data_IF_252937690835
#
_entry.id   IF_252937690835
#
_cell.length_a   1.000
_cell.length_b   1.000
_cell.length_c   1.000
_cell.angle_alpha   90.00
_cell.angle_beta   90.00
_cell.angle_gamma   90.00
#
_symmetry.space_group_name_H-M   'P 1'
#
loop_
_entity.id
_entity.type
_entity.pdbx_description
1 polymer ?
#
# COMPACT_ATOMS: atom_id res chain seq x y z
N UNK A 1 -0.74 5.38 2.14
CA UNK A 1 -2.34 4.64 1.88
C UNK A 1 -2.05 3.20 2.41
N UNK A 2 -2.65 3.20 3.76
CA UNK A 2 -2.66 2.27 4.34
C UNK A 2 -4.08 1.31 4.79
N UNK A 3 -5.05 2.48 5.58
CA UNK A 3 -5.79 1.81 5.55
C UNK A 3 -7.63 1.71 4.98
N UNK A 4 -8.62 1.62 5.52
CA UNK A 4 -9.84 2.10 4.26
C UNK A 4 -10.08 3.20 5.01
N UNK A 5 -9.87 3.78 5.64
CA UNK A 5 -9.95 5.41 6.21
C UNK A 5 -8.79 6.53 5.20
N UNK A 6 -7.54 5.96 4.95
CA UNK A 6 -7.25 6.34 3.69
C UNK A 6 -7.46 6.04 2.35
N UNK A 7 -7.90 5.26 1.87
CA UNK A 7 -9.15 4.87 0.86
C UNK A 7 -10.14 5.80 0.67
N UNK A 8 -10.93 5.93 1.58
CA UNK A 8 -12.18 6.92 1.55
C UNK A 8 -11.67 8.39 1.53
N UNK A 9 -10.97 8.64 1.89
CA UNK A 9 -10.07 10.02 1.96
C UNK A 9 -9.37 10.29 0.48
N UNK A 10 -8.63 9.48 0.29
CA UNK A 10 -7.87 9.55 -1.18
C UNK A 10 -9.00 9.82 -2.38
N UNK A 11 -10.06 9.07 -2.12
CA UNK A 11 -11.34 9.18 -3.29
C UNK A 11 -11.60 9.79 -2.59
N UNK A 12 -11.85 10.97 -2.02
CA UNK A 12 -12.53 11.85 -1.84
C UNK A 12 -11.61 13.64 -2.23
N UNK A 13 -10.26 12.75 -1.90
CA UNK A 13 -9.17 14.22 -2.39
C UNK A 13 -9.36 14.48 -4.07
N UNK A 14 -9.19 12.82 -4.49
CA UNK A 14 -9.60 12.90 -5.60
C UNK A 14 -10.75 13.05 -6.78
N UNK A 15 -11.44 13.17 -6.04
CA UNK A 15 -12.75 13.48 -7.26
C UNK A 15 -13.33 14.89 -6.60
N UNK A 16 -12.69 15.70 -5.38
CA UNK A 16 -12.96 16.70 -5.19
C UNK A 16 -11.49 18.04 -5.92
N UNK A 17 -10.59 17.11 -6.29
CA UNK A 17 -10.07 17.90 -6.99
C UNK A 17 -10.33 18.34 -8.43
N UNK A 18 -10.79 17.66 -9.23
CA UNK A 18 -11.96 18.33 -10.44
C UNK A 18 -12.60 18.68 -10.31
N UNK A 19 -13.47 18.60 -8.92
CA UNK A 19 -14.46 19.46 -8.78
C UNK A 19 -14.39 20.60 -8.54
N UNK A 20 -13.10 21.03 -8.05
CA UNK A 20 -12.77 22.33 -7.68
C UNK A 20 -12.11 23.09 -8.81
N UNK A 21 -11.49 22.30 -9.57
CA UNK A 21 -11.06 22.57 -10.94
C UNK A 21 -12.05 22.84 -11.87
N UNK A 22 -13.03 22.67 -11.93
CA UNK A 22 -14.47 23.07 -12.26
C UNK A 22 -14.42 24.00 -12.17
N UNK A 23 -14.79 24.78 -10.91
CA UNK A 23 -15.14 26.35 -10.43
C UNK A 23 -13.89 27.30 -10.21
N UNK A 24 -12.54 26.83 -10.41
CA UNK A 24 -11.44 27.16 -10.39
C UNK A 24 -11.59 28.45 -11.72
N UNK A 25 -11.28 29.30 -11.98
CA UNK A 25 -10.98 30.65 -12.66
C UNK A 25 -9.83 30.67 -12.74
N UNK A 26 -8.42 30.88 -12.43
CA UNK A 26 -7.13 30.70 -12.39
C UNK A 26 -6.37 29.47 -12.98
N UNK A 27 -5.68 29.33 -14.05
CA UNK A 27 -5.31 28.52 -14.63
C UNK A 27 -4.62 27.77 -14.37
N UNK A 28 -3.47 28.96 -13.27
CA UNK A 28 -2.22 27.83 -12.66
C UNK A 28 -3.38 27.19 -11.67
N UNK A 29 -3.73 27.37 -10.45
CA UNK A 29 -4.29 26.92 -9.72
C UNK A 29 -5.44 25.50 -10.38
N UNK A 30 -5.91 25.70 -11.64
CA UNK A 30 -6.68 24.36 -12.09
C UNK A 30 -5.10 23.31 -12.80
N UNK A 31 -4.02 23.93 -13.40
CA UNK A 31 -3.18 23.25 -13.66
C UNK A 31 -2.69 22.12 -12.25
N UNK A 32 -2.52 22.73 -11.07
CA UNK A 32 -2.26 22.55 -9.86
C UNK A 32 -3.13 21.22 -9.43
N UNK A 33 -4.52 21.49 -9.45
CA UNK A 33 -6.04 20.77 -9.35
C UNK A 33 -5.52 19.66 -10.00
N UNK A 34 -5.27 19.30 -11.19
CA UNK A 34 -5.41 18.51 -11.83
C UNK A 34 -3.92 17.49 -12.34
N UNK A 35 -3.43 18.07 -11.64
CA UNK A 35 -1.87 17.15 -11.54
C UNK A 35 -1.95 16.34 -9.58
N UNK A 36 -1.77 14.94 -10.37
CA UNK A 36 -1.43 14.02 -9.21
C UNK A 36 -0.32 13.44 -9.35
N UNK A 37 0.45 13.19 -7.87
CA UNK A 37 1.77 12.66 -8.24
C UNK A 37 1.55 11.34 -7.37
N UNK A 38 2.28 10.35 -7.66
CA UNK A 38 2.59 8.83 -6.76
C UNK A 38 3.42 8.54 -6.54
N UNK A 39 4.00 8.72 -5.35
CA UNK A 39 5.07 8.12 -4.69
C UNK A 39 5.13 6.89 -4.90
N UNK A 40 6.25 6.02 -5.06
CA UNK A 40 6.67 4.91 -5.43
C UNK A 40 6.03 3.71 -6.12
N UNK A 41 6.88 3.66 -7.08
CA UNK A 41 6.61 2.91 -8.45
C UNK A 41 6.63 0.96 -7.77
N UNK A 42 6.34 0.83 -6.84
CA UNK A 42 6.12 -0.45 -6.12
C UNK A 42 4.27 -0.84 -6.40
N UNK A 43 4.21 -2.35 -6.47
CA UNK A 43 2.74 -2.85 -6.86
C UNK A 43 1.45 -1.83 -6.48
N UNK A 44 1.62 -1.18 -5.39
CA UNK A 44 0.55 -0.40 -4.55
C UNK A 44 0.76 1.07 -5.80
N UNK A 45 1.63 2.21 -5.93
CA UNK A 45 1.91 3.18 -6.84
C UNK A 45 1.79 3.14 -8.21
N UNK A 46 2.22 1.28 -8.97
CA UNK A 46 1.52 1.39 -10.32
C UNK A 46 -0.12 1.07 -10.22
N UNK A 47 -0.67 0.50 -9.19
CA UNK A 47 -1.87 0.21 -9.33
C UNK A 47 -2.90 1.56 -9.06
N UNK A 48 -1.95 2.45 -8.00
CA UNK A 48 -2.98 3.63 -8.05
C UNK A 48 -2.73 4.44 -9.33
N UNK A 49 -1.65 4.79 -9.66
CA UNK A 49 -1.42 5.57 -11.43
C UNK A 49 -2.31 4.99 -12.21
N UNK A 50 -2.65 4.05 -12.62
CA UNK A 50 -3.14 3.36 -13.64
C UNK A 50 -4.76 3.25 -13.25
N UNK A 51 -4.99 3.36 -11.91
CA UNK A 51 -6.50 3.20 -11.57
C UNK A 51 -6.88 4.81 -11.45
N UNK A 52 -6.28 6.03 -11.04
CA UNK A 52 -6.41 7.06 -11.52
C UNK A 52 -6.68 7.92 -13.01
N UNK A 53 -5.56 7.12 -13.67
CA UNK A 53 -5.42 7.55 -15.38
C UNK A 53 -6.56 6.97 -15.65
N UNK A 54 -7.13 5.81 -15.61
CA UNK A 54 -8.45 5.43 -15.88
C UNK A 54 -10.06 6.44 -15.32
N UNK A 55 -10.05 6.78 -14.18
CA UNK A 55 -10.72 7.29 -13.81
C UNK A 55 -10.98 8.59 -14.22
N UNK A 56 -9.69 9.19 -14.64
CA UNK A 56 -9.40 10.72 -15.62
C UNK A 56 -9.90 10.36 -16.68
N UNK A 57 -9.37 9.46 -17.17
CA UNK A 57 -9.13 9.93 -18.93
C UNK A 57 -10.78 8.88 -19.64
N UNK A 58 -11.22 7.83 -18.43
CA UNK A 58 -12.56 7.25 -19.37
C UNK A 58 -13.59 7.35 -18.41
N UNK A 59 -13.24 7.53 -17.07
CA UNK A 59 -14.83 7.40 -16.19
C UNK A 59 -15.57 8.75 -16.33
N UNK A 60 -14.30 9.89 -15.92
CA UNK A 60 -14.82 11.34 -16.14
C UNK A 60 -14.90 12.07 -16.96
N UNK A 61 -14.64 11.13 -18.46
CA UNK A 61 -14.67 12.24 -19.51
C UNK A 61 -16.03 12.55 -20.15
N UNK A 62 -16.62 13.66 -20.28
CA UNK A 62 -17.00 14.82 -20.41
C UNK A 62 -17.64 14.75 -19.09
N UNK A 63 -17.99 14.52 -18.07
CA UNK A 63 -18.53 14.47 -16.54
C UNK A 63 -18.23 15.91 -16.21
N UNK A 64 -17.37 16.72 -16.91
CA UNK A 64 -17.44 18.61 -16.28
C UNK A 64 -17.71 18.91 -17.66
N UNK A 65 -17.82 20.66 -16.88
CA UNK A 65 -18.30 21.74 -18.23
C UNK A 65 -17.15 22.58 -18.74
N UNK A 66 -16.19 23.13 -17.83
CA UNK A 66 -15.39 23.81 -18.12
C UNK A 66 -13.84 23.44 -18.26
N UNK A 67 -13.53 21.74 -17.31
CA UNK A 67 -12.49 21.13 -17.67
C UNK A 67 -12.97 19.86 -18.38
N UNK A 68 -11.62 19.69 -19.48
CA UNK A 68 -11.99 18.11 -19.45
C UNK A 68 -10.91 17.11 -18.32
N UNK A 69 -11.17 16.20 -17.95
CA UNK A 69 -10.56 15.23 -16.62
C UNK A 69 -9.54 14.61 -17.47
N UNK A 70 -9.42 14.12 -19.24
CA UNK A 70 -8.55 13.84 -19.63
C UNK A 70 -6.81 14.96 -19.75
N UNK A 71 -7.35 15.97 -19.02
CA UNK A 71 -6.29 16.57 -19.17
C UNK A 71 -5.50 16.93 -17.65
N UNK A 72 -5.65 15.78 -16.96
CA UNK A 72 -4.89 15.49 -15.75
C UNK A 72 -3.74 14.76 -15.77
N UNK A 73 -3.16 15.49 -15.62
CA UNK A 73 -1.32 14.93 -15.89
C UNK A 73 -1.52 14.03 -14.36
N UNK A 74 -0.82 12.78 -14.44
CA UNK A 74 -0.94 11.89 -13.51
C UNK A 74 0.83 10.95 -13.35
N UNK A 75 1.68 11.35 -12.11
CA UNK A 75 2.89 11.30 -12.51
C UNK A 75 2.97 10.16 -11.86
N UNK A 76 4.06 9.15 -11.75
CA UNK A 76 4.04 8.29 -11.04
C UNK A 76 6.02 8.53 -10.78
N UNK A 77 6.35 8.53 -9.41
CA UNK A 77 8.06 9.02 -8.75
C UNK A 77 8.43 7.48 -8.58
N UNK A 78 9.69 7.07 -8.78
CA UNK A 78 10.73 6.31 -7.81
C UNK A 78 12.00 7.03 -7.39
N UNK A 79 12.77 6.67 -6.94
CA UNK A 79 14.09 6.83 -6.46
C UNK A 79 14.71 5.78 -7.27
N UNK A 80 13.72 4.63 -7.10
CA UNK A 80 14.38 3.55 -8.01
C UNK A 80 14.19 3.30 -9.80
N UNK A 81 15.42 2.79 -10.70
CA UNK A 81 15.50 3.15 -11.82
C UNK A 81 14.39 2.17 -12.80
N UNK A 82 13.15 1.36 -12.06
CA UNK A 82 12.42 0.41 -12.54
C UNK A 82 11.28 0.38 -12.02
N UNK A 83 9.75 0.79 -12.57
CA UNK A 83 8.60 0.23 -12.07
C UNK A 83 9.03 -1.04 -11.39
N UNK A 84 8.04 -2.02 -10.43
CA UNK A 84 8.28 -3.43 -10.02
C UNK A 84 9.12 -3.89 -9.64
N UNK A 85 10.33 -3.16 -8.85
CA UNK A 85 11.55 -3.68 -8.85
C UNK A 85 11.78 -5.32 -8.60
N UNK A 86 10.58 -6.06 -7.79
CA UNK A 86 10.63 -7.69 -7.38
C UNK A 86 10.17 -8.13 -8.71
N UNK A 87 9.63 -7.61 -9.80
CA UNK A 87 9.54 -8.30 -11.30
C UNK A 87 10.59 -8.54 -12.23
N UNK A 88 10.43 -9.49 -13.00
CA UNK A 88 11.72 -9.32 -14.29
C UNK A 88 11.23 -8.45 -15.31
N UNK A 89 12.47 -8.27 -15.79
CA UNK A 89 12.44 -7.05 -16.94
C UNK A 89 11.32 -7.21 -18.33
N UNK A 90 10.66 -8.00 -18.41
CA UNK A 90 10.03 -8.41 -19.39
C UNK A 90 8.36 -7.69 -18.86
N UNK A 91 8.11 -7.98 -17.16
CA UNK A 91 6.77 -8.10 -16.39
C UNK A 91 7.36 -6.01 -16.21
N UNK A 92 7.81 -5.96 -15.84
CA UNK A 92 8.56 -4.00 -15.48
C UNK A 92 8.44 -3.35 -17.16
N UNK A 93 8.52 -4.27 -18.28
CA UNK A 93 8.80 -3.11 -19.91
C UNK A 93 7.26 -3.12 -20.02
N UNK A 94 6.45 -3.86 -19.50
CA UNK A 94 5.05 -4.70 -19.84
C UNK A 94 4.09 -3.55 -19.32
N UNK A 95 4.42 -3.20 -17.71
CA UNK A 95 3.85 -2.39 -17.01
C UNK A 95 4.53 -1.05 -17.39
N UNK A 96 5.50 -0.82 -17.55
CA UNK A 96 5.43 0.78 -18.24
C UNK A 96 5.40 1.45 -19.20
N UNK A 97 5.08 0.44 -20.15
CA UNK A 97 4.42 0.51 -21.77
C UNK A 97 3.05 0.87 -21.33
N UNK A 98 2.40 -0.08 -20.80
CA UNK A 98 0.47 -0.07 -20.31
C UNK A 98 0.41 1.55 -19.68
N UNK A 99 1.44 2.13 -18.50
CA UNK A 99 1.25 3.30 -17.70
C UNK A 99 1.49 4.54 -18.54
N UNK A 100 2.14 4.17 -19.70
CA UNK A 100 2.78 5.49 -20.52
C UNK A 100 1.35 5.74 -21.48
N UNK A 101 0.96 4.34 -22.13
CA UNK A 101 -0.10 4.17 -22.92
C UNK A 101 -1.88 4.98 -22.23
N UNK A 102 -1.52 4.90 -20.97
CA UNK A 102 -2.29 5.15 -20.24
C UNK A 102 -2.20 6.69 -19.96
N UNK A 103 -1.36 7.58 -20.29
CA UNK A 103 -0.81 8.78 -20.38
C UNK A 103 -0.23 9.18 -18.59
N UNK A 104 0.03 8.03 -18.56
CA UNK A 104 0.93 8.12 -16.88
C UNK A 104 2.45 8.78 -17.31
N UNK A 105 3.17 9.64 -16.00
CA UNK A 105 4.07 10.27 -16.60
C UNK A 105 4.89 9.44 -15.55
N UNK A 106 6.01 8.36 -16.07
CA UNK A 106 6.80 7.99 -15.38
C UNK A 106 8.66 8.77 -14.95
N UNK A 107 8.62 8.81 -14.00
CA UNK A 107 9.52 9.61 -13.61
C UNK A 107 10.28 8.56 -12.73
N UNK A 108 11.01 7.82 -13.16
CA UNK A 108 12.15 7.15 -12.39
C UNK A 108 13.64 7.93 -12.28
N UNK A 109 14.14 7.06 -10.96
CA UNK A 109 15.35 7.57 -10.52
C UNK A 109 15.54 9.11 -9.93
N UNK A 110 14.17 9.53 -9.59
CA UNK A 110 13.84 10.64 -9.13
C UNK A 110 13.63 10.79 -7.35
N UNK A 111 14.07 11.49 -6.70
CA UNK A 111 13.91 10.95 -4.89
C UNK A 111 13.22 12.73 -4.55
N UNK A 112 11.94 12.33 -3.75
CA UNK A 112 11.50 13.11 -2.95
C UNK A 112 12.26 14.04 -2.12
N UNK A 113 12.17 15.03 -1.96
CA UNK A 113 13.08 15.50 -0.70
C UNK A 113 12.10 16.58 0.19
N UNK A 114 11.28 16.98 -0.23
CA UNK A 114 10.11 17.73 0.49
C UNK A 114 8.92 17.64 0.06
N UNK A 115 7.52 17.73 0.80
CA UNK A 115 6.27 17.61 0.61
C UNK A 115 5.59 18.77 1.35
N UNK A 116 4.77 19.60 1.02
CA UNK A 116 4.02 20.87 1.59
C UNK A 116 2.26 20.18 0.63
N UNK A 117 1.57 21.41 1.16
CA UNK A 117 0.59 21.75 0.85
C UNK A 117 0.12 21.70 -0.79
N UNK A 118 1.27 22.57 -1.38
CA UNK A 118 1.10 23.08 -2.75
C UNK A 118 1.46 22.08 -3.90
N UNK A 119 2.26 20.81 -2.67
CA UNK A 119 2.88 20.35 -4.12
C UNK A 119 4.11 19.53 -3.34
N UNK A 120 5.71 18.90 -4.42
CA UNK A 120 6.29 18.14 -3.89
C UNK A 120 7.78 18.64 -4.62
N UNK A 121 8.92 18.90 -3.93
CA UNK A 121 10.20 19.20 -4.12
C UNK A 121 10.91 17.07 -4.40
N UNK A 122 11.37 17.47 -6.04
CA UNK A 122 12.12 16.23 -6.41
C UNK A 122 13.51 16.35 -6.98
N UNK A 123 14.49 15.66 -6.47
CA UNK A 123 16.01 15.71 -6.65
C UNK A 123 15.76 14.40 -8.01
N UNK A 124 16.78 14.91 -8.96
CA UNK A 124 17.29 13.78 -9.48
C UNK A 124 18.53 14.10 -10.21
N UNK A 125 18.97 13.68 -11.45
CA UNK A 125 20.33 13.69 -12.16
C UNK A 125 20.65 15.51 -12.47
N UNK A 126 19.31 16.10 -12.79
CA UNK A 126 19.56 17.59 -13.36
C UNK A 126 19.28 18.20 -11.99
N UNK A 127 19.26 17.87 -11.31
CA UNK A 127 19.30 18.89 -9.88
C UNK A 127 17.72 18.64 -9.27
N UNK A 128 17.39 19.83 -8.77
CA UNK A 128 16.33 20.30 -7.58
C UNK A 128 15.00 20.68 -8.85
N UNK A 129 13.77 19.82 -8.51
CA UNK A 129 12.76 20.92 -9.11
C UNK A 129 11.35 21.03 -8.50
N UNK A 130 10.62 21.23 -8.32
CA UNK A 130 9.03 21.36 -7.93
C UNK A 130 8.27 20.97 -8.82
N UNK A 131 7.05 20.45 -8.18
CA UNK A 131 5.61 20.24 -8.54
C UNK A 131 4.93 19.93 -7.84
N UNK A 132 4.38 21.08 -8.35
CA UNK A 132 2.70 21.90 -8.12
C UNK A 132 1.51 20.45 -8.63
N UNK A 133 1.16 20.04 -7.43
CA UNK A 133 -0.01 19.24 -6.98
C UNK A 133 -1.03 19.31 -6.13
N UNK A 134 -1.98 18.99 -6.16
CA UNK A 134 -3.18 18.61 -4.95
C UNK A 134 -3.17 17.43 -4.58
N UNK A 135 -3.21 16.43 -4.90
CA UNK A 135 -3.27 15.07 -4.42
C UNK A 135 -1.44 14.81 -4.61
N UNK A 136 -1.13 14.41 -3.33
CA UNK A 136 -0.17 13.23 -3.30
C UNK A 136 -0.57 12.06 -2.54
N UNK A 137 -0.16 11.49 -3.40
CA UNK A 137 -0.34 9.65 -2.83
C UNK A 137 0.85 8.83 -2.43
N UNK A 138 1.31 8.91 -1.19
CA UNK A 138 2.53 8.37 -0.97
C UNK A 138 2.20 6.66 -0.77
N UNK A 139 3.12 6.03 -1.41
CA UNK A 139 2.95 4.61 -1.33
C UNK A 139 3.75 3.84 -1.25
N UNK A 140 5.73 4.54 -1.36
CA UNK A 140 6.99 4.51 -0.88
C UNK A 140 7.35 4.02 0.44
N UNK A 141 7.88 2.88 0.64
CA UNK A 141 7.98 2.80 2.70
C UNK A 141 7.29 2.19 3.26
N UNK A 142 7.70 1.65 3.78
CA UNK A 142 6.92 1.05 5.07
C UNK A 142 7.73 1.22 5.98
N UNK A 143 7.37 2.13 8.04
CA UNK A 143 8.12 1.79 8.58
C UNK A 143 7.01 0.71 9.88
N UNK A 144 8.38 0.05 9.96
CA UNK A 144 7.45 -1.08 11.08
C UNK A 144 6.71 -0.94 12.26
N UNK A 145 5.62 -1.69 12.92
CA UNK A 145 4.81 -1.12 13.76
C UNK A 145 5.67 -0.50 15.14
N UNK A 146 5.71 1.03 15.66
CA UNK A 146 6.14 1.11 17.02
C UNK A 146 6.75 -0.20 18.03
N UNK A 147 5.80 -1.07 18.04
CA UNK A 147 5.30 -2.05 19.00
C UNK A 147 6.51 -3.29 18.87
N UNK A 148 7.59 -3.64 17.79
CA UNK A 148 8.40 -3.84 17.05
C UNK A 148 9.33 -3.67 18.37
N UNK A 149 9.65 -1.90 17.97
CA UNK A 149 10.35 -1.47 19.19
C UNK A 149 10.64 -2.10 20.12
N UNK A 150 9.21 -1.40 21.18
CA UNK A 150 8.85 -1.84 22.21
C UNK A 150 9.23 -3.39 22.70
N UNK A 151 8.84 -4.02 21.87
CA UNK A 151 9.14 -5.38 22.25
C UNK A 151 10.83 -5.76 22.25
N UNK A 152 11.60 -5.23 21.58
CA UNK A 152 12.84 -5.03 21.71
C UNK A 152 13.47 -4.55 22.63
N UNK A 153 12.85 -3.56 23.04
CA UNK A 153 13.52 -2.50 24.44
C UNK A 153 13.11 -3.78 25.71
N UNK A 154 11.79 -4.16 25.69
CA UNK A 154 11.63 -5.12 26.75
C UNK A 154 12.05 -6.21 26.95
N UNK A 155 12.64 -7.22 26.17
CA UNK A 155 13.43 -8.67 25.89
C UNK A 155 14.70 -8.46 25.79
N UNK A 156 15.33 -7.49 25.40
CA UNK A 156 16.38 -7.40 24.77
C UNK A 156 16.75 -8.23 23.15
N UNK A 157 15.73 -7.86 22.33
CA UNK A 157 15.84 -8.53 20.98
C UNK A 157 16.34 -7.38 20.30
N UNK A 158 17.15 -7.78 18.85
CA UNK A 158 17.52 -6.90 18.09
C UNK A 158 16.34 -6.36 17.07
N UNK A 159 16.35 -4.95 16.44
CA UNK A 159 15.61 -4.88 15.52
C UNK A 159 16.68 -4.30 14.21
N UNK A 160 15.94 -4.20 12.99
CA UNK A 160 16.22 -3.54 11.77
C UNK A 160 16.10 -2.66 11.55
N UNK A 161 17.26 -1.89 10.27
CA UNK A 161 16.67 -0.69 10.19
C UNK A 161 15.32 0.57 10.41
N UNK A 162 13.98 -0.76 9.69
CA UNK A 162 12.74 -0.73 9.30
C UNK A 162 12.24 -0.70 10.47
N UNK A 163 13.07 -1.39 11.88
CA UNK A 163 12.16 -1.30 13.26
C UNK A 163 11.37 -2.91 13.63
N UNK A 164 11.67 -3.73 12.13
CA UNK A 164 10.97 -5.25 12.59
C UNK A 164 11.98 -6.19 13.58
N UNK A 165 11.38 -6.61 14.25
CA UNK A 165 11.78 -7.84 15.47
C UNK A 165 13.04 -8.69 14.79
N UNK A 166 13.87 -8.96 14.96
CA UNK A 166 15.12 -10.14 14.28
C UNK A 166 14.36 -11.32 15.11
N UNK A 167 13.62 -12.52 14.53
CA UNK A 167 13.26 -13.62 14.81
C UNK A 167 14.21 -15.11 14.54
N UNK A 168 13.84 -15.81 15.11
CA UNK A 168 14.09 -17.16 15.24
C UNK A 168 13.79 -18.06 14.43
N UNK A 169 14.33 -18.96 14.07
CA UNK A 169 14.04 -19.91 12.76
C UNK A 169 12.49 -20.25 12.72
N UNK A 170 11.99 -20.43 14.40
CA UNK A 170 10.38 -20.27 14.11
C UNK A 170 9.62 -19.59 14.62
N UNK A 171 10.04 -18.17 14.58
CA UNK A 171 9.37 -17.45 14.04
C UNK A 171 9.22 -16.70 15.73
N UNK A 172 9.77 -17.05 16.67
CA UNK A 172 9.38 -16.84 17.96
C UNK A 172 10.73 -15.45 18.58
N UNK A 173 10.65 -14.59 19.24
CA UNK A 173 11.38 -14.11 19.58
C UNK A 173 11.86 -14.54 20.43
N UNK A 174 13.53 -13.66 20.51
CA UNK A 174 15.08 -14.63 20.73
C UNK A 174 14.96 -14.05 22.29
N UNK A 175 15.29 -15.30 23.38
CA UNK A 175 15.25 -15.69 24.67
C UNK A 175 13.25 -16.04 24.88
N UNK A 176 12.41 -15.89 24.30
CA UNK A 176 11.08 -16.01 24.63
C UNK A 176 10.75 -16.96 23.89
N UNK A 177 10.57 -17.98 23.80
CA UNK A 177 9.90 -18.95 22.92
C UNK A 177 8.51 -19.33 23.05
N UNK A 178 7.66 -18.70 23.75
CA UNK A 178 6.16 -18.75 23.65
C UNK A 178 5.68 -16.91 23.36
N UNK A 179 6.54 -16.32 22.66
CA UNK A 179 5.94 -14.94 21.99
C UNK A 179 6.73 -14.84 20.58
N UNK A 180 5.72 -15.12 19.66
CA UNK A 180 5.48 -15.70 18.26
C UNK A 180 5.22 -13.84 17.81
N UNK A 181 6.52 -13.46 16.95
CA UNK A 181 6.24 -12.13 16.04
C UNK A 181 6.18 -12.49 14.42
N UNK A 182 4.98 -12.33 13.63
CA UNK A 182 4.87 -12.63 12.11
C UNK A 182 4.50 -11.47 11.44
N UNK A 183 4.37 -11.54 10.47
CA UNK A 183 4.05 -10.64 9.25
C UNK A 183 4.87 -9.43 8.81
N UNK A 184 4.34 -8.34 8.98
CA UNK A 184 5.47 -7.23 8.69
C UNK A 184 6.19 -6.31 9.76
N UNK A 185 5.90 -7.38 10.74
CA UNK A 185 6.74 -6.88 12.09
C UNK A 185 7.76 -7.59 12.48
N UNK A 186 8.00 -8.67 11.93
CA UNK A 186 9.26 -9.48 12.03
C UNK A 186 9.99 -8.97 10.68
N UNK A 187 11.08 -9.57 11.03
CA UNK A 187 12.48 -9.57 10.28
C UNK A 187 13.21 -11.05 10.15
N UNK A 188 12.58 -12.14 9.36
CA UNK A 188 13.55 -13.56 9.27
C UNK A 188 14.29 -13.39 7.57
N UNK A 189 15.24 -13.19 7.86
CA UNK A 189 16.21 -14.01 6.59
C UNK A 189 15.77 -12.31 5.30
N UNK A 190 15.72 -11.09 5.93
CA UNK A 190 14.84 -10.64 4.59
C UNK A 190 13.57 -11.14 4.01
N UNK A 191 12.62 -11.64 4.42
CA UNK A 191 11.47 -11.63 4.04
C UNK A 191 10.65 -11.04 3.53
N UNK A 192 9.99 -10.36 2.32
CA UNK A 192 9.42 -9.44 2.37
C UNK A 192 8.93 -9.23 2.67
N UNK A 193 7.73 -7.91 3.07
CA UNK A 193 6.55 -7.19 3.62
C UNK A 193 5.32 -7.31 2.62
N UNK A 194 4.98 -8.97 2.58
CA UNK A 194 3.75 -8.89 1.97
C UNK A 194 2.87 -10.18 2.99
N UNK A 195 1.44 -9.90 1.93
CA UNK A 195 0.40 -10.72 2.76
C UNK A 195 0.61 -11.89 2.63
N UNK A 196 1.68 -12.36 1.93
CA UNK A 196 1.65 -14.41 2.00
C UNK A 196 2.40 -14.56 3.12
N UNK A 197 3.53 -14.00 3.39
CA UNK A 197 4.46 -13.96 4.66
C UNK A 197 3.73 -13.75 5.81
N UNK A 198 3.04 -12.65 5.57
CA UNK A 198 2.17 -12.43 7.10
C UNK A 198 1.14 -14.24 7.21
N UNK A 199 0.29 -14.45 6.28
CA UNK A 199 -0.77 -15.63 6.20
C UNK A 199 0.63 -16.98 6.23
N UNK A 200 1.28 -17.02 5.87
CA UNK A 200 2.66 -18.20 6.15
C UNK A 200 2.97 -18.26 7.31
N UNK A 201 3.35 -17.61 8.00
CA UNK A 201 3.59 -17.37 9.13
C UNK A 201 2.85 -17.33 10.24
N UNK A 202 1.85 -16.53 10.33
CA UNK A 202 0.49 -16.89 11.17
C UNK A 202 0.09 -18.17 10.88
N UNK A 203 -0.59 -19.00 10.30
CA UNK A 203 -0.39 -20.80 9.98
C UNK A 203 0.39 -21.42 10.62
N UNK A 204 1.60 -21.01 10.35
CA UNK A 204 2.86 -21.75 10.82
C UNK A 204 2.71 -21.81 12.44
N UNK A 205 2.94 -20.03 13.12
CA UNK A 205 2.81 -20.56 14.65
C UNK A 205 1.52 -21.03 15.12
N UNK A 206 0.26 -20.50 14.60
CA UNK A 206 -1.01 -21.45 15.13
C UNK A 206 -0.78 -23.08 14.88
N UNK A 207 0.14 -23.47 14.05
CA UNK A 207 -0.14 -25.17 14.06
C UNK A 207 1.12 -25.39 15.15
N UNK A 208 2.15 -24.40 15.73
CA UNK A 208 2.77 -24.87 17.19
C UNK A 208 2.34 -24.84 17.79
N UNK A 209 1.83 -23.53 18.11
CA UNK A 209 0.69 -23.29 19.29
C UNK A 209 -0.37 -24.30 19.92
N UNK A 210 -0.59 -24.72 18.49
CA UNK A 210 -1.87 -26.35 19.01
C UNK A 210 -1.02 -27.36 19.24
N UNK A 211 -0.06 -27.57 18.77
CA UNK A 211 1.36 -28.80 19.17
C UNK A 211 1.10 -28.70 20.38
N UNK A 212 2.09 -27.15 20.18
CA UNK A 212 2.27 -27.34 22.20
C UNK A 212 1.40 -27.80 23.21
N UNK A 213 0.05 -27.05 23.06
CA UNK A 213 -0.89 -26.90 23.76
C UNK A 213 -1.53 -29.00 24.03
N UNK A 214 -1.49 -29.33 22.96
CA UNK A 214 -2.11 -30.45 22.63
C UNK A 214 -1.13 -31.68 23.16
N UNK A 215 0.63 -31.63 23.32
CA UNK A 215 1.12 -31.86 23.91
C UNK A 215 1.21 -31.63 25.71
N UNK A 216 1.34 -30.67 25.97
CA UNK A 216 1.25 -30.49 27.27
C UNK A 216 -0.57 -31.18 28.04
N UNK A 217 -1.34 -31.18 27.08
CA UNK A 217 -2.68 -31.82 27.91
C UNK A 217 -2.61 -33.11 27.83
N UNK A 218 -1.76 -33.64 27.16
CA UNK A 218 -1.35 -35.06 27.14
C UNK A 218 0.03 -35.71 28.24
N UNK A 219 0.62 -34.47 29.32
CA UNK A 219 1.44 -34.74 30.07
C UNK A 219 2.94 -34.83 29.21
N UNK A 220 2.84 -34.56 28.08
CA UNK A 220 4.26 -34.83 26.86
C UNK A 220 4.86 -33.41 26.55
N UNK A 221 6.27 -34.19 26.46
CA UNK A 221 7.20 -32.84 26.32
C UNK A 221 6.78 -32.28 25.09
N UNK A 222 7.35 -30.70 25.11
CA UNK A 222 7.39 -29.78 24.33
C UNK A 222 7.94 -30.58 22.62
N UNK A 223 6.83 -30.50 21.56
CA UNK A 223 7.29 -30.83 19.91
C UNK A 223 8.58 -30.37 19.74
N UNK A 224 9.38 -30.65 19.07
CA UNK A 224 10.52 -30.08 18.45
C UNK A 224 10.15 -29.21 17.67
N UNK A 225 10.35 -28.02 17.28
CA UNK A 225 9.78 -27.21 16.40
C UNK A 225 10.68 -27.16 14.63
N UNK A 226 10.03 -27.40 13.87
CA UNK A 226 10.92 -27.71 12.27
C UNK A 226 10.81 -26.39 12.18
N UNK A 227 11.91 -25.24 11.50
CA UNK A 227 12.24 -23.97 11.42
C UNK A 227 10.75 -23.74 10.00
N UNK A 228 10.69 -22.07 10.20
CA UNK A 228 9.63 -21.86 9.20
C UNK A 228 10.46 -21.38 7.70
N UNK A 229 9.57 -22.02 6.49
CA UNK A 229 10.12 -22.07 5.46
C UNK A 229 8.59 -21.39 4.63
N UNK A 230 9.27 -20.49 3.78
CA UNK A 230 8.20 -19.21 3.46
C UNK A 230 8.18 -20.06 1.66
N UNK A 231 7.14 -20.29 1.82
CA UNK A 231 6.94 -20.76 -0.18
C UNK A 231 6.44 -19.57 -0.68
N UNK A 232 7.35 -19.14 -1.47
CA UNK A 232 6.72 -17.98 -2.87
C UNK A 232 5.70 -18.61 -4.05
N UNK A 233 4.46 -17.73 -3.86
CA UNK A 233 3.85 -18.34 -4.37
C UNK A 233 3.48 -17.10 -5.98
N UNK A 234 4.25 -16.43 -5.83
CA UNK A 234 4.50 -15.77 -6.73
C UNK A 234 4.06 -14.37 -6.65
N UNK A 235 3.64 -13.23 -7.39
CA UNK A 235 3.69 -11.90 -7.44
C UNK A 235 2.78 -10.92 -8.22
N UNK A 236 1.78 -10.60 -8.32
CA UNK A 236 0.69 -10.12 -9.38
C UNK A 236 0.43 -8.66 -9.08
N UNK A 237 0.44 -7.32 -10.23
CA UNK A 237 0.20 -6.34 -10.03
C UNK A 237 -0.61 -6.24 -11.33
N UNK A 238 -2.11 -5.18 -10.95
CA UNK A 238 -2.50 -4.89 -11.85
C UNK A 238 -2.34 -3.73 -12.28
N UNK A 239 -2.41 -3.07 -13.40
CA UNK A 239 -2.37 -1.53 -13.73
C UNK A 239 -3.28 -1.28 -14.38
N UNK A 240 -4.17 -1.83 -15.02
CA UNK A 240 -5.25 -1.29 -15.60
C UNK A 240 -6.69 -1.86 -15.63
N UNK A 241 -7.64 -2.06 -16.30
CA UNK A 241 -8.64 -2.46 -16.89
C UNK A 241 -7.87 -3.59 -18.12
N UNK A 242 -8.12 -4.86 -17.87
CA UNK A 242 -7.37 -5.61 -19.14
C UNK A 242 -5.63 -6.07 -18.94
N UNK A 243 -5.23 -4.68 -17.75
CA UNK A 243 -3.86 -4.99 -17.89
C UNK A 243 -2.97 -5.43 -16.40
N UNK A 244 -2.79 -6.42 -16.61
CA UNK A 244 -1.59 -6.77 -15.06
C UNK A 244 -0.79 -7.55 -15.78
N UNK A 245 0.12 -7.61 -14.57
CA UNK A 245 1.11 -8.60 -14.88
C UNK A 245 1.29 -9.57 -13.94
N UNK A 246 1.77 -10.68 -13.90
CA UNK A 246 2.03 -11.59 -12.78
C UNK A 246 3.15 -12.91 -13.08
N UNK A 247 3.54 -13.13 -12.55
CA UNK A 247 4.92 -14.09 -12.29
C UNK A 247 4.86 -15.25 -10.85
N UNK A 248 4.62 -16.23 -11.60
CA UNK A 248 4.69 -17.41 -10.65
C UNK A 248 5.31 -18.73 -11.05
N UNK A 249 6.45 -18.30 -10.20
CA UNK A 249 7.46 -19.68 -10.59
C UNK A 249 8.33 -18.70 -11.69
N UNK A 250 8.83 -19.75 -12.83
CA UNK A 250 8.96 -19.29 -13.96
C UNK A 250 8.57 -18.76 -15.27
N UNK A 251 6.73 -18.95 -15.09
CA UNK A 251 5.92 -18.53 -16.16
C UNK A 251 5.78 -16.67 -15.59
N UNK A 252 5.77 -16.34 -16.71
CA UNK A 252 5.26 -14.86 -16.59
C UNK A 252 4.23 -14.43 -17.90
N UNK A 253 3.06 -13.82 -17.11
CA UNK A 253 1.85 -13.54 -18.04
C UNK A 253 1.96 -11.49 -17.68
N UNK A 254 1.20 -11.32 -18.68
CA UNK A 254 0.85 -9.78 -19.34
C UNK A 254 -0.21 -9.94 -19.76
N UNK A 255 -0.73 -8.20 -19.40
CA UNK A 255 -2.19 -7.98 -20.45
C UNK A 255 -3.52 -8.80 -19.61
N UNK A 256 -4.83 -9.27 -20.57
CA UNK A 256 -5.90 -9.94 -20.15
C UNK A 256 -5.57 -11.26 -19.27
N UNK A 257 -4.69 -12.28 -19.97
CA UNK A 257 -4.42 -13.16 -18.93
C UNK A 257 -4.28 -13.30 -17.90
N UNK A 258 -2.88 -12.36 -17.40
CA UNK A 258 -2.80 -11.92 -16.22
C UNK A 258 -4.04 -11.31 -15.10
N UNK A 259 -4.67 -10.57 -16.00
CA UNK A 259 -5.36 -9.80 -15.31
C UNK A 259 -7.03 -10.74 -14.83
N UNK A 260 -7.22 -11.14 -15.62
CA UNK A 260 -8.09 -12.79 -15.67
C UNK A 260 -7.60 -13.66 -14.39
N UNK A 261 -6.28 -13.72 -14.55
CA UNK A 261 -5.92 -14.71 -13.32
C UNK A 261 -5.71 -13.82 -12.01
N UNK A 262 -5.35 -12.51 -12.07
CA UNK A 262 -5.48 -11.68 -10.62
C UNK A 262 -6.97 -11.37 -10.51
N UNK A 263 -7.67 -11.44 -11.37
CA UNK A 263 -9.39 -11.51 -11.16
C UNK A 263 -9.87 -12.81 -9.94
N UNK A 264 -9.34 -14.01 -10.64
CA UNK A 264 -9.80 -15.09 -9.66
C UNK A 264 -8.75 -15.31 -9.11
N UNK A 265 -7.83 -14.84 -8.46
CA UNK A 265 -7.10 -15.39 -7.06
C UNK A 265 -7.78 -14.49 -6.32
N UNK A 266 -8.12 -12.95 -6.26
CA UNK A 266 -8.37 -12.31 -5.27
C UNK A 266 -9.86 -13.08 -4.77
N UNK A 267 -10.88 -13.20 -6.35
CA UNK A 267 -12.15 -13.57 -5.95
C UNK A 267 -12.05 -14.80 -4.79
N UNK A 268 -11.10 -16.01 -4.66
CA UNK A 268 -10.75 -16.77 -3.75
C UNK A 268 -10.06 -16.62 -2.46
N UNK A 269 -9.13 -15.70 -2.18
CA UNK A 269 -8.58 -14.89 -0.64
C UNK A 269 -9.81 -14.47 -0.26
N UNK A 270 -10.75 -13.68 -1.04
CA UNK A 270 -12.37 -12.77 0.00
C UNK A 270 -12.58 -14.45 1.19
N UNK A 271 -12.87 -13.72 2.22
CA UNK A 271 -13.53 -14.44 3.26
C UNK A 271 -15.07 -14.09 2.92
N UNK A 272 -15.53 -15.23 2.72
CA UNK A 272 -16.95 -15.25 2.75
C UNK A 272 -17.38 -15.08 1.42
N UNK A 273 -18.20 -16.05 1.07
CA UNK A 273 -19.11 -15.97 -0.30
C UNK A 273 -20.11 -15.07 -0.64
N UNK A 274 -20.87 -14.52 0.38
CA UNK A 274 -21.24 -13.26 0.17
C UNK A 274 -20.62 -11.60 -0.45
N UNK A 275 -19.60 -12.07 0.44
CA UNK A 275 -18.60 -10.97 -0.13
C UNK A 275 -17.58 -10.93 -1.90
N UNK A 276 -17.65 -12.68 -1.82
CA UNK A 276 -17.08 -13.06 -3.36
C UNK A 276 -18.16 -12.51 -4.19
N UNK A 277 -19.43 -13.42 -4.36
CA UNK A 277 -20.60 -13.17 -5.25
C UNK A 277 -20.90 -11.00 -5.06
N UNK A 278 -20.67 -10.43 -4.21
CA UNK A 278 -21.00 -9.14 -4.50
C UNK A 278 -19.79 -8.44 -4.78
N UNK A 279 -18.37 -8.84 -4.99
CA UNK A 279 -17.33 -8.05 -5.55
C UNK A 279 -17.23 -8.41 -7.14
N UNK A 280 -17.60 -9.65 -7.52
CA UNK A 280 -17.70 -10.33 -8.64
C UNK A 280 -18.65 -9.51 -9.86
N UNK A 281 -19.79 -9.23 -9.00
CA UNK A 281 -20.72 -8.41 -9.81
C UNK A 281 -20.54 -7.25 -10.02
N UNK A 282 -19.88 -6.38 -8.89
CA UNK A 282 -19.63 -5.02 -9.00
C UNK A 282 -17.82 -4.81 -9.68
N UNK A 283 -17.39 -5.93 -10.05
CA UNK A 283 -16.37 -6.02 -10.95
C UNK A 283 -16.96 -5.85 -12.59
N UNK A 284 -18.11 -6.78 -12.53
CA UNK A 284 -18.59 -6.94 -13.76
C UNK A 284 -18.98 -6.04 -14.13
N UNK A 285 -19.70 -5.29 -13.62
CA UNK A 285 -20.33 -3.94 -14.02
C UNK A 285 -19.85 -2.81 -14.04
N UNK A 286 -18.36 -3.01 -13.32
CA UNK A 286 -17.61 -1.19 -13.58
C UNK A 286 -16.65 -1.72 -14.87
N UNK A 287 -16.43 -3.19 -14.95
CA UNK A 287 -15.58 -3.65 -16.38
C UNK A 287 -16.61 -3.47 -17.74
N UNK A 288 -17.61 -3.74 -17.61
CA UNK A 288 -18.32 -3.61 -19.05
C UNK A 288 -18.77 -2.04 -19.12
N UNK A 289 -19.14 -1.45 -17.89
CA UNK A 289 -19.81 0.13 -18.25
C UNK A 289 -19.01 1.44 -18.43
N UNK A 290 -19.22 2.32 -18.23
CA UNK A 290 -18.38 3.66 -18.18
C UNK A 290 -19.03 3.70 -16.71
N UNK A 291 -19.57 3.57 -16.09
CA UNK A 291 -20.16 4.12 -14.98
C UNK A 291 -19.49 2.73 -13.83
N UNK A 292 -19.13 4.03 -12.40
CA UNK A 292 -18.09 4.02 -11.85
C UNK A 292 -19.48 3.97 -10.46
N UNK A 293 -19.59 2.76 -9.73
CA UNK A 293 -20.36 3.25 -8.13
C UNK A 293 -19.50 3.49 -7.28
N UNK A 294 -20.07 4.59 -6.19
CA UNK A 294 -19.65 5.64 -5.30
C UNK A 294 -18.54 6.66 -5.15
N UNK A 295 -19.14 6.88 -6.41
CA UNK A 295 -18.25 8.36 -6.39
C UNK A 295 -19.23 9.33 -5.36
N UNK A 296 -20.40 9.47 -4.43
CA UNK A 296 -20.49 10.05 -3.55
C UNK A 296 -19.44 9.98 -2.67
N UNK A 297 -18.77 11.33 -2.11
CA UNK A 297 -17.48 11.52 -1.46
C UNK A 297 -18.55 12.80 -0.01
N UNK A 298 -17.92 12.82 0.97
CA UNK A 298 -18.37 13.67 1.93
C UNK A 298 -17.02 14.34 2.61
N UNK A 299 -17.05 15.75 3.00
CA UNK A 299 -16.37 16.45 3.31
C UNK A 299 -15.44 15.85 4.66
N UNK A 300 -16.74 14.99 5.67
CA UNK A 300 -16.16 14.44 6.84
C UNK A 300 -15.10 13.19 6.06
N UNK A 301 -15.23 12.39 4.92
CA UNK A 301 -14.10 11.78 4.27
C UNK A 301 -12.92 12.33 4.75
N UNK A 302 -13.09 13.24 3.81
CA UNK A 302 -11.52 14.10 3.52
C UNK A 302 -10.85 14.66 4.76
N UNK A 303 -11.67 15.11 5.96
CA UNK A 303 -11.14 15.88 6.97
C UNK A 303 -11.01 15.02 8.13
N UNK A 304 -11.78 14.42 7.88
CA UNK A 304 -12.33 13.26 10.14
C UNK A 304 -10.92 12.95 10.33
N UNK A 305 -10.36 12.39 9.26
CA UNK A 305 -8.56 11.60 9.76
C UNK A 305 -7.61 12.35 10.19
N UNK A 306 -7.32 13.34 9.29
CA UNK A 306 -6.31 14.62 9.49
C UNK A 306 -6.77 15.53 10.96
N UNK A 307 -7.90 15.78 11.28
CA UNK A 307 -8.29 16.10 12.17
C UNK A 307 -8.28 15.77 13.48
N UNK A 308 -8.00 14.44 13.34
CA UNK A 308 -8.46 13.41 14.35
C UNK A 308 -6.52 13.17 14.88
N UNK A 309 -6.04 12.65 14.09
CA UNK A 309 -4.33 13.08 13.76
C UNK A 309 -4.02 14.04 14.69
N UNK A 310 -4.20 15.49 13.97
CA UNK A 310 -3.69 16.53 14.53
C UNK A 310 -4.41 17.20 16.19
N UNK A 311 -5.35 16.00 16.69
CA UNK A 311 -6.12 16.42 17.63
C UNK A 311 -5.09 15.32 18.75
N UNK A 312 -5.14 14.18 18.38
CA UNK A 312 -4.08 13.25 18.86
C UNK A 312 -2.55 14.00 19.17
N UNK A 313 -2.17 14.79 18.01
CA UNK A 313 -1.02 15.08 18.71
C UNK A 313 -0.99 16.61 19.52
N UNK A 314 -2.25 16.47 19.40
CA UNK A 314 -2.10 17.76 20.12
C UNK A 314 -2.29 17.64 21.93
N UNK A 315 -3.02 16.73 22.24
CA UNK A 315 -3.31 15.91 23.24
C UNK A 315 -1.73 15.77 23.85
N UNK A 316 -0.79 14.58 23.16
CA UNK A 316 0.14 13.87 23.52
C UNK A 316 1.17 15.39 23.85
N UNK A 317 1.14 16.56 23.18
CA UNK A 317 1.77 17.84 23.86
C UNK A 317 1.54 18.45 24.83
N UNK A 318 0.25 17.86 25.10
CA UNK A 318 -0.18 18.58 26.42
C UNK A 318 -0.22 17.22 27.67
N UNK A 319 0.29 16.01 26.81
CA UNK A 319 0.41 15.54 28.13
C UNK A 319 1.55 15.79 28.98
N UNK A 320 1.25 16.25 30.45
CA UNK A 320 2.44 16.29 31.61
C UNK A 320 3.09 15.01 31.37
N UNK A 321 4.42 14.93 31.31
CA UNK A 321 4.97 13.50 31.60
C UNK A 321 4.79 12.67 32.88
N UNK A 322 4.23 12.01 33.53
CA UNK A 322 4.12 11.38 34.48
C UNK A 322 5.46 11.58 35.25
N UNK A 323 5.74 12.28 36.13
CA UNK A 323 7.07 12.41 37.09
C UNK A 323 7.14 11.30 37.38
N UNK A 324 8.76 10.81 37.03
CA UNK A 324 8.67 9.68 38.04
C UNK A 324 8.23 9.44 39.47
N UNK A 325 7.31 9.28 39.59
CA UNK A 325 6.92 8.43 41.38
C UNK A 325 7.45 7.28 41.24
N UNK A 326 8.68 7.63 41.59
CA UNK A 326 9.53 6.02 41.93
C UNK A 326 10.41 7.21 42.93
N UNK A 327 10.05 5.96 44.38
CA UNK A 327 10.97 6.27 45.91
C UNK A 327 10.49 7.12 46.37
N UNK A 328 9.46 7.28 46.91
CA UNK A 328 9.23 7.30 48.74
C UNK A 328 8.50 6.85 49.39
N UNK A 329 8.43 4.81 49.70
CA UNK A 329 8.44 3.96 50.62
C UNK A 329 8.54 2.58 50.79
#
# INVERSE_FOLDING_TARGET
MKTIDDALELRGRILGAFESAEVSTDPAERARLLTFVVVGAGPTGVEMAGEIAQLAHRTLAGAYRTIDPRDARIILLDAAPTVLPPFDDKLRRAAADTLEDLGVEIQLGAMVTDVDDDGLTVRDQDGERRIEAACKIWSAGVAASPLGRQLAEQTGADTDRAGRVLVEPDLTLPGHSNVFVVGDMMNRDGLPGVAQVAIQGGRYAAQLIAAEVRAHRKGRDKPERAPFRYTDKGSMAMISRFHAVAKVGRLQLTGLLAWLLWLLIHLVYIVGFKSRLATAMSWTWSFLGRTRGHLAVTEQQVVARTAINRLDAWEDSRAVPEAATASAR
#
